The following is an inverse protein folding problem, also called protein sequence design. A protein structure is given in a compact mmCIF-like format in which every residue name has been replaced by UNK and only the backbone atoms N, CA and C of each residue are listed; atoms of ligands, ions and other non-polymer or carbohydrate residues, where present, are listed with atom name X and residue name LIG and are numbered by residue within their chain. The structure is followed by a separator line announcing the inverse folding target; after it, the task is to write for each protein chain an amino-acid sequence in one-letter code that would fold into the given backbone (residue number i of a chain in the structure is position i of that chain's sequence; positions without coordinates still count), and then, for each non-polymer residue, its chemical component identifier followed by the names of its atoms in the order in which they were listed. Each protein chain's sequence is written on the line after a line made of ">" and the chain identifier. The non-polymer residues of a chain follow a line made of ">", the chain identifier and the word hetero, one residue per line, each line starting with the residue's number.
data_IF_578293391240
#
_entry.id   IF_578293391240
#
_cell.length_a   1.000
_cell.length_b   1.000
_cell.length_c   1.000
_cell.angle_alpha   90.00
_cell.angle_beta   90.00
_cell.angle_gamma   90.00
#
_symmetry.space_group_name_H-M   'P 1'
#
loop_
_entity.id
_entity.type
_entity.pdbx_description
1 polymer ?
#
# COMPACT_ATOMS: atom_id res chain seq x y z
N UNK A 1 49.37 -8.76 -33.91
CA UNK A 1 48.37 -8.92 -33.94
C UNK A 1 48.09 -8.89 -32.29
N UNK A 2 47.50 -7.54 -31.55
CA UNK A 2 46.96 -7.30 -30.07
C UNK A 2 46.29 -6.06 -30.20
N UNK A 3 44.98 -6.18 -31.57
CA UNK A 3 43.79 -5.48 -31.25
C UNK A 3 42.84 -6.34 -30.48
N UNK A 4 42.27 -5.09 -29.14
CA UNK A 4 41.27 -6.07 -28.88
C UNK A 4 41.02 -6.47 -27.22
N UNK A 5 42.10 -5.92 -26.06
CA UNK A 5 41.80 -6.00 -24.82
C UNK A 5 41.09 -4.81 -24.27
N UNK A 6 39.63 -4.98 -23.95
CA UNK A 6 39.36 -3.52 -22.96
C UNK A 6 39.77 -3.61 -21.63
N UNK A 7 39.90 -2.20 -21.50
CA UNK A 7 40.60 -2.01 -20.11
C UNK A 7 39.21 -2.36 -18.75
N UNK A 8 39.70 -2.15 -17.92
CA UNK A 8 38.82 -2.63 -16.63
C UNK A 8 38.33 -1.05 -16.22
N UNK A 9 38.72 -0.17 -16.75
CA UNK A 9 38.28 1.20 -16.70
C UNK A 9 37.03 1.20 -17.90
N UNK A 10 37.73 0.98 -19.18
CA UNK A 10 36.48 0.43 -20.40
C UNK A 10 35.35 -0.06 -19.48
N UNK A 11 35.41 -0.75 -19.04
CA UNK A 11 34.46 -2.38 -18.37
C UNK A 11 33.53 -1.24 -17.57
N UNK A 12 34.01 -0.48 -16.89
CA UNK A 12 33.38 -0.08 -15.52
C UNK A 12 32.43 1.27 -16.18
N UNK A 13 32.93 2.14 -17.27
CA UNK A 13 32.57 3.43 -17.92
C UNK A 13 31.42 2.74 -19.16
N UNK A 14 31.36 1.57 -19.40
CA UNK A 14 30.16 0.95 -20.18
C UNK A 14 29.20 0.55 -19.01
N UNK A 15 29.58 -0.30 -17.98
CA UNK A 15 28.60 -1.05 -17.17
C UNK A 15 27.99 0.45 -16.46
N UNK A 16 28.73 1.41 -16.02
CA UNK A 16 28.11 2.55 -15.14
C UNK A 16 27.11 3.25 -16.80
N UNK A 17 27.52 3.37 -17.83
CA UNK A 17 26.59 3.54 -18.52
C UNK A 17 25.31 3.06 -18.71
N UNK A 18 25.36 1.79 -18.77
CA UNK A 18 24.21 0.74 -19.11
C UNK A 18 23.47 1.06 -17.46
N UNK A 19 23.73 1.15 -16.30
CA UNK A 19 23.30 1.34 -15.37
C UNK A 19 22.74 2.50 -14.97
N UNK A 20 23.03 3.88 -15.63
CA UNK A 20 22.48 5.09 -15.80
C UNK A 20 21.43 5.31 -16.68
N UNK A 21 21.09 4.93 -17.93
CA UNK A 21 20.32 4.39 -18.96
C UNK A 21 19.05 3.58 -18.70
N UNK A 22 19.50 2.19 -18.07
CA UNK A 22 18.76 1.08 -17.46
C UNK A 22 17.39 1.35 -16.95
N UNK A 23 17.81 2.39 -16.05
CA UNK A 23 16.22 2.65 -15.46
C UNK A 23 15.30 3.29 -16.37
N UNK A 24 15.63 4.07 -16.79
CA UNK A 24 14.22 4.44 -17.88
C UNK A 24 14.17 3.53 -19.17
N UNK A 25 15.14 2.95 -19.89
CA UNK A 25 14.34 2.03 -20.90
C UNK A 25 13.54 0.82 -20.05
N UNK A 26 13.62 0.53 -18.74
CA UNK A 26 12.72 -0.29 -17.80
C UNK A 26 11.43 -0.05 -17.75
N UNK A 27 11.03 1.88 -17.40
CA UNK A 27 10.33 2.26 -17.06
C UNK A 27 9.57 1.81 -18.52
N UNK A 28 10.26 2.16 -19.75
CA UNK A 28 9.52 2.15 -20.71
C UNK A 28 8.84 0.96 -21.29
N UNK A 29 9.23 -0.42 -21.50
CA UNK A 29 8.89 -1.34 -21.13
C UNK A 29 7.24 -1.70 -20.16
N UNK A 30 7.79 -1.26 -18.97
CA UNK A 30 6.88 -1.01 -17.86
C UNK A 30 5.29 -0.40 -18.34
N UNK A 31 5.43 0.59 -19.26
CA UNK A 31 4.48 1.57 -19.10
C UNK A 31 3.94 0.79 -20.42
N UNK A 32 4.26 0.25 -21.61
CA UNK A 32 3.91 -1.26 -22.72
C UNK A 32 2.82 -1.94 -21.99
N UNK A 33 3.64 -2.97 -20.86
CA UNK A 33 2.67 -4.06 -20.25
C UNK A 33 1.58 -3.59 -19.44
N UNK A 34 1.98 -2.27 -19.02
CA UNK A 34 0.57 -1.32 -18.29
C UNK A 34 -0.32 -0.98 -19.50
N UNK A 35 -0.47 -0.27 -20.21
CA UNK A 35 -0.84 -0.45 -21.47
C UNK A 35 -1.78 -1.47 -21.92
N UNK A 36 -1.07 -2.36 -22.42
CA UNK A 36 -1.66 -4.05 -22.73
C UNK A 36 -2.89 -4.45 -21.87
N UNK A 37 -2.23 -4.60 -20.41
CA UNK A 37 -3.18 -4.81 -19.14
C UNK A 37 -4.50 -3.72 -19.25
N UNK A 38 -4.15 -2.70 -19.60
CA UNK A 38 -5.32 -1.55 -19.03
C UNK A 38 -6.09 -1.57 -20.65
N UNK A 39 -5.68 -2.17 -21.91
CA UNK A 39 -6.52 -2.20 -23.11
C UNK A 39 -7.74 -3.51 -22.14
N UNK A 40 -7.31 -4.26 -21.55
CA UNK A 40 -7.99 -5.23 -21.50
C UNK A 40 -8.98 -5.69 -20.23
N UNK A 41 -8.53 -4.40 -19.64
CA UNK A 41 -9.55 -3.59 -18.57
C UNK A 41 -11.00 -3.08 -18.74
N UNK A 42 -12.07 -4.05 -19.20
CA UNK A 42 -12.98 -3.63 -19.95
C UNK A 42 -13.92 -2.67 -18.89
N UNK A 43 -13.53 -3.16 -17.66
CA UNK A 43 -14.68 -2.65 -16.30
C UNK A 43 -14.47 -1.62 -15.60
N UNK A 44 -12.61 -1.05 -16.31
CA UNK A 44 -11.70 0.01 -15.72
C UNK A 44 -11.73 0.33 -13.74
N UNK A 45 -12.03 -0.74 -13.58
CA UNK A 45 -11.36 -1.68 -12.20
C UNK A 45 -10.15 -1.75 -12.11
N UNK A 46 -9.31 -1.55 -12.99
CA UNK A 46 -7.76 -1.77 -12.39
C UNK A 46 -7.61 -3.65 -13.03
N UNK A 47 -8.49 -4.05 -13.01
CA UNK A 47 -8.97 -5.93 -13.26
C UNK A 47 -8.76 -6.09 -14.55
N UNK A 48 -7.97 -7.31 -14.84
CA UNK A 48 -8.26 -8.40 -16.27
C UNK A 48 -8.81 -9.42 -15.77
N UNK A 49 -9.55 -9.95 -16.66
CA UNK A 49 -10.37 -11.00 -16.30
C UNK A 49 -8.93 -11.92 -16.66
N UNK A 50 -9.17 -13.49 -15.82
CA UNK A 50 -8.06 -14.14 -16.23
C UNK A 50 -8.39 -14.78 -17.44
N UNK A 51 -8.91 -15.23 -18.31
CA UNK A 51 -9.52 -15.29 -19.31
C UNK A 51 -8.89 -14.50 -20.23
N UNK A 52 -8.92 -13.41 -19.86
CA UNK A 52 -8.76 -12.48 -21.23
C UNK A 52 -7.14 -12.43 -21.02
N UNK A 53 -6.28 -12.27 -20.13
CA UNK A 53 -4.85 -12.37 -20.19
C UNK A 53 -4.44 -14.19 -20.50
N UNK A 54 -4.60 -14.88 -20.11
CA UNK A 54 -4.11 -16.06 -20.85
C UNK A 54 -4.50 -15.99 -22.51
N UNK A 55 -5.81 -15.72 -22.84
CA UNK A 55 -6.10 -15.43 -24.46
C UNK A 55 -5.41 -14.21 -24.61
N UNK A 56 -4.66 -13.38 -24.21
CA UNK A 56 -3.58 -12.64 -24.90
C UNK A 56 -2.14 -12.87 -25.11
N UNK A 57 -1.99 -13.85 -24.11
CA UNK A 57 -0.53 -14.97 -24.22
C UNK A 57 -0.37 -15.72 -25.14
N UNK A 58 -1.87 -16.74 -25.25
CA UNK A 58 -1.76 -17.58 -26.60
C UNK A 58 -1.73 -16.84 -28.18
N UNK A 59 -2.32 -15.33 -28.06
CA UNK A 59 -2.22 -14.21 -29.49
C UNK A 59 -1.49 -14.38 -29.47
N UNK A 60 -0.76 -13.11 -28.64
CA UNK A 60 0.02 -12.19 -29.23
C UNK A 60 1.22 -11.65 -28.28
N UNK A 61 0.81 -12.30 -26.94
CA UNK A 61 2.26 -11.44 -26.22
C UNK A 61 2.32 -12.81 -24.99
N UNK A 62 3.33 -13.15 -25.58
CA UNK A 62 3.98 -13.82 -24.28
C UNK A 62 4.55 -13.78 -22.89
N UNK A 63 4.14 -12.54 -22.76
CA UNK A 63 4.54 -12.16 -21.01
C UNK A 63 3.80 -12.41 -20.39
N UNK A 64 2.70 -12.78 -20.84
CA UNK A 64 1.53 -12.86 -19.63
C UNK A 64 1.40 -14.24 -19.30
N UNK A 65 2.12 -14.66 -18.97
CA UNK A 65 2.34 -16.10 -18.66
C UNK A 65 2.15 -16.76 -16.85
N UNK A 66 2.34 -15.90 -16.50
CA UNK A 66 2.25 -16.57 -15.27
C UNK A 66 0.72 -17.37 -14.66
N UNK A 67 1.34 -18.41 -13.79
CA UNK A 67 0.40 -19.60 -13.42
C UNK A 67 -0.58 -18.95 -12.01
N UNK A 68 -2.03 -19.64 -12.28
CA UNK A 68 -2.23 -19.15 -11.19
C UNK A 68 -2.32 -18.85 -10.07
N UNK A 69 -1.37 -20.21 -9.66
CA UNK A 69 -0.70 -20.22 -8.26
C UNK A 69 0.85 -19.06 -8.01
N UNK A 70 0.80 -18.85 -8.86
CA UNK A 70 2.18 -17.94 -8.84
C UNK A 70 1.73 -16.51 -9.14
N UNK A 71 0.48 -16.02 -9.57
CA UNK A 71 -0.13 -15.02 -9.37
C UNK A 71 -1.40 -14.58 -7.95
N UNK A 72 -1.26 -16.10 -7.35
CA UNK A 72 -1.83 -15.89 -6.14
C UNK A 72 -0.85 -15.61 -5.05
N UNK A 73 0.56 -16.23 -5.12
CA UNK A 73 1.64 -15.54 -4.50
C UNK A 73 2.28 -14.64 -4.37
N UNK A 74 1.97 -13.76 -5.32
CA UNK A 74 2.63 -12.40 -5.90
C UNK A 74 1.62 -11.27 -5.33
N UNK A 75 0.46 -11.73 -4.61
CA UNK A 75 -0.98 -10.90 -4.74
C UNK A 75 -1.84 -10.62 -5.75
N UNK A 76 -1.13 -11.01 -7.20
CA UNK A 76 -1.84 -10.46 -8.08
C UNK A 76 -3.14 -10.91 -8.89
N UNK A 77 -3.38 -11.82 -7.75
CA UNK A 77 -4.79 -12.82 -7.98
C UNK A 77 -5.76 -12.18 -7.36
N UNK A 78 -6.91 -11.67 -7.62
CA UNK A 78 -8.25 -11.57 -7.25
C UNK A 78 -9.38 -12.63 -7.73
N UNK A 79 -9.93 -13.44 -6.47
CA UNK A 79 -10.17 -14.63 -6.54
C UNK A 79 -12.08 -14.23 -5.85
N UNK A 80 -11.69 -13.23 -5.28
CA UNK A 80 -13.06 -12.69 -4.29
C UNK A 80 -14.18 -12.38 -5.32
N UNK A 81 -14.14 -11.92 -6.52
CA UNK A 81 -15.78 -11.74 -7.54
C UNK A 81 -16.08 -13.45 -8.30
N UNK A 82 -17.43 -13.46 -7.63
CA UNK A 82 -18.46 -14.38 -8.17
C UNK A 82 -18.88 -14.13 -9.35
N UNK A 83 -18.85 -13.17 -9.70
CA UNK A 83 -19.80 -12.28 -11.08
C UNK A 83 -18.15 -12.26 -12.15
N UNK A 84 -17.25 -11.86 -12.08
CA UNK A 84 -16.36 -11.15 -12.64
C UNK A 84 -15.46 -12.59 -12.47
N UNK A 85 -15.38 -13.51 -11.74
CA UNK A 85 -14.39 -14.67 -11.64
C UNK A 85 -12.82 -14.25 -10.98
N UNK A 86 -11.80 -15.02 -11.32
CA UNK A 86 -10.54 -14.88 -10.96
C UNK A 86 -10.00 -13.06 -12.17
N UNK A 87 -9.89 -12.77 -11.18
CA UNK A 87 -9.01 -11.28 -12.25
C UNK A 87 -7.56 -11.16 -11.80
N UNK A 88 -7.02 -10.52 -13.19
CA UNK A 88 -5.36 -10.35 -12.35
C UNK A 88 -5.38 -8.41 -12.34
N UNK A 89 -5.01 -8.56 -10.80
CA UNK A 89 -4.82 -7.09 -10.20
C UNK A 89 -3.64 -6.30 -10.98
N UNK A 90 -4.02 -5.43 -11.89
CA UNK A 90 -3.30 -4.59 -13.05
C UNK A 90 -1.82 -4.25 -12.09
N UNK A 91 -1.98 -3.34 -10.92
CA UNK A 91 -1.28 -2.36 -10.33
C UNK A 91 -0.43 -3.48 -9.33
N UNK A 92 -0.69 -4.60 -9.01
CA UNK A 92 -0.24 -5.67 -8.40
C UNK A 92 0.76 -6.43 -9.37
N UNK A 93 0.24 -6.74 -10.36
CA UNK A 93 1.12 -7.87 -11.15
C UNK A 93 2.18 -7.01 -12.06
N UNK A 94 2.35 -5.36 -12.40
CA UNK A 94 3.24 -4.97 -12.63
C UNK A 94 4.58 -4.42 -11.51
N UNK A 95 4.00 -4.36 -10.39
CA UNK A 95 4.82 -4.32 -9.64
C UNK A 95 5.72 -5.56 -8.60
N UNK A 96 5.17 -6.54 -9.39
CA UNK A 96 5.31 -7.71 -9.11
C UNK A 96 6.85 -8.66 -9.01
N UNK A 97 7.83 -9.53 -8.28
CA UNK A 97 8.47 -9.84 -8.51
C UNK A 97 8.90 -10.74 -9.91
N UNK A 98 7.58 -10.86 -10.69
CA UNK A 98 8.35 -11.40 -12.05
C UNK A 98 8.55 -10.47 -12.71
N UNK A 99 8.14 -9.04 -12.67
CA UNK A 99 7.82 -7.75 -13.57
C UNK A 99 9.55 -7.34 -13.19
N UNK A 100 10.08 -7.88 -12.40
CA UNK A 100 11.67 -7.02 -12.14
C UNK A 100 13.02 -7.93 -13.22
N UNK A 101 13.32 -6.70 -13.80
CA UNK A 101 14.47 -7.52 -14.72
C UNK A 101 15.83 -7.81 -14.15
N UNK A 102 16.04 -7.47 -12.68
CA UNK A 102 16.91 -7.53 -12.04
C UNK A 102 16.66 -8.17 -10.47
N UNK A 103 16.80 -9.72 -10.65
CA UNK A 103 16.30 -10.33 -9.69
C UNK A 103 18.21 -11.03 -8.78
N UNK A 104 17.71 -10.27 -7.96
CA UNK A 104 19.13 -11.36 -7.02
C UNK A 104 19.03 -11.40 -5.29
N UNK A 105 19.51 -12.01 -5.33
CA UNK A 105 19.33 -12.34 -3.07
C UNK A 105 19.32 -11.53 -2.31
N UNK A 106 19.51 -10.22 -2.76
CA UNK A 106 20.18 -8.77 -2.02
C UNK A 106 19.08 -7.49 -2.67
N UNK A 107 18.33 -7.43 -3.90
CA UNK A 107 17.62 -6.22 -4.21
C UNK A 107 17.10 -6.95 -5.93
N UNK A 108 15.59 -6.48 -5.56
CA UNK A 108 15.49 -6.07 -6.75
C UNK A 108 15.02 -4.61 -7.38
N UNK A 109 15.08 -5.10 -9.03
CA UNK A 109 15.26 -3.23 -9.46
C UNK A 109 13.49 -3.82 -10.33
N UNK A 110 12.62 -3.21 -10.30
CA UNK A 110 11.26 -3.19 -10.58
C UNK A 110 10.55 -2.34 -11.26
N UNK A 111 9.15 -1.94 -11.64
CA UNK A 111 8.32 -0.79 -12.35
C UNK A 111 8.28 -0.42 -11.59
N UNK A 112 8.52 1.26 -11.61
CA UNK A 112 8.20 2.40 -10.78
C UNK A 112 6.89 2.15 -10.06
N UNK A 113 6.52 2.09 -9.15
CA UNK A 113 5.13 2.60 -8.08
C UNK A 113 4.38 3.82 -8.14
N UNK A 114 3.65 3.99 -9.37
CA UNK A 114 3.14 5.51 -9.34
C UNK A 114 2.45 5.67 -8.02
N UNK A 115 1.60 4.79 -7.15
CA UNK A 115 0.94 5.50 -5.87
C UNK A 115 1.93 6.26 -5.30
N UNK A 116 3.33 5.59 -4.98
CA UNK A 116 4.35 6.63 -4.16
C UNK A 116 4.31 7.81 -4.24
N UNK A 117 3.85 8.50 -5.73
CA UNK A 117 3.78 9.76 -6.50
C UNK A 117 2.19 10.56 -5.76
N UNK A 118 1.41 9.48 -5.99
CA UNK A 118 0.26 10.02 -5.54
C UNK A 118 0.34 10.34 -3.81
N UNK A 119 0.65 9.31 -2.78
CA UNK A 119 0.57 9.31 -1.65
C UNK A 119 2.04 10.83 -1.43
N UNK A 120 3.08 10.40 -1.47
CA UNK A 120 3.36 12.13 -1.50
C UNK A 120 2.96 13.55 -1.74
N UNK A 121 1.79 13.29 -2.78
CA UNK A 121 1.11 14.52 -3.04
C UNK A 121 0.05 14.72 -1.65
N UNK A 122 -0.26 13.81 -1.37
CA UNK A 122 -0.87 13.60 -0.12
C UNK A 122 -0.39 14.15 1.34
N UNK A 123 0.75 13.73 1.36
CA UNK A 123 1.63 13.88 2.66
C UNK A 123 1.59 15.40 2.43
N UNK A 124 2.05 15.74 1.32
CA UNK A 124 2.60 17.10 1.05
C UNK A 124 1.10 18.05 1.70
N UNK A 125 0.27 17.88 1.60
CA UNK A 125 -1.07 18.50 1.37
C UNK A 125 -1.42 18.13 3.00
N UNK A 126 -1.35 17.43 3.54
CA UNK A 126 -1.64 16.76 4.85
C UNK A 126 -0.82 17.33 5.97
N UNK A 127 0.86 17.17 5.40
CA UNK A 127 1.50 17.39 6.60
C UNK A 127 1.75 16.22 7.81
N UNK A 128 0.69 15.66 8.13
CA UNK A 128 0.40 14.93 9.25
C UNK A 128 0.17 13.51 9.03
N UNK A 129 0.78 12.61 9.93
CA UNK A 129 0.63 11.19 9.45
C UNK A 129 -1.46 10.73 9.71
N UNK A 130 -1.97 11.09 10.50
CA UNK A 130 -3.64 11.48 10.11
C UNK A 130 -4.09 12.85 9.91
N UNK A 131 -5.51 12.30 9.19
CA UNK A 131 -6.22 13.65 8.30
C UNK A 131 -7.76 13.21 8.80
N UNK A 132 -8.30 14.30 8.50
CA UNK A 132 -9.82 14.17 8.53
C UNK A 132 -10.71 13.40 6.63
N UNK A 133 -11.23 12.52 6.73
CA UNK A 133 -12.34 12.55 5.76
C UNK A 133 -11.97 13.82 4.38
N UNK A 134 -12.85 14.97 5.29
CA UNK A 134 -13.33 15.71 4.65
C UNK A 134 -11.65 16.44 3.81
N UNK A 135 -11.00 16.59 4.64
CA UNK A 135 -9.75 16.74 4.14
C UNK A 135 -8.66 16.41 3.16
N UNK A 136 -9.14 15.17 3.32
CA UNK A 136 -8.62 13.69 2.52
C UNK A 136 -9.39 13.93 1.19
N UNK A 137 -10.78 13.99 1.35
CA UNK A 137 -11.69 13.88 -0.17
C UNK A 137 -11.23 15.02 -0.70
N UNK A 138 -10.99 16.38 -0.06
CA UNK A 138 -10.70 17.71 -0.96
C UNK A 138 -9.05 17.29 -1.70
N UNK A 139 -8.15 16.80 -1.02
CA UNK A 139 -7.02 16.73 -1.53
C UNK A 139 -7.18 15.35 -2.55
N UNK A 140 -7.37 14.78 -2.41
CA UNK A 140 -7.84 13.65 -3.53
C UNK A 140 -8.63 13.66 -4.62
N UNK A 141 -9.73 14.50 -4.70
CA UNK A 141 -10.79 14.64 -5.36
C UNK A 141 -10.04 15.89 -6.46
N UNK A 142 -8.97 16.82 -5.52
CA UNK A 142 -8.33 17.59 -6.59
C UNK A 142 -7.60 17.04 -7.42
N UNK A 143 -6.78 15.70 -7.30
CA UNK A 143 -5.78 14.51 -8.15
C UNK A 143 -6.39 14.07 -8.91
N UNK A 144 -7.34 13.47 -8.34
CA UNK A 144 -8.83 12.76 -9.69
C UNK A 144 -8.60 13.42 -10.67
N UNK A 145 -9.46 14.87 -10.92
CA UNK A 145 -9.74 16.07 -11.41
C UNK A 145 -8.81 16.10 -12.67
N UNK A 146 -7.40 15.95 -12.42
CA UNK A 146 -5.81 16.35 -13.06
C UNK A 146 -6.05 14.98 -14.26
N UNK A 147 -6.05 13.64 -13.38
CA UNK A 147 -6.04 12.63 -14.18
C UNK A 147 -7.06 12.41 -15.06
N UNK A 148 -8.18 12.96 -15.13
CA UNK A 148 -9.01 13.12 -16.13
C UNK A 148 -8.56 13.84 -17.67
N UNK A 149 -7.97 14.01 -17.50
CA UNK A 149 -7.37 15.03 -18.53
C UNK A 149 -6.23 13.53 -19.55
N UNK A 150 -5.61 12.65 -19.19
CA UNK A 150 -5.27 11.68 -19.43
C UNK A 150 -6.24 10.13 -19.77
N UNK A 151 -7.26 9.84 -19.77
CA UNK A 151 -8.09 9.32 -19.83
C UNK A 151 -8.53 7.97 -19.46
N UNK A 152 -7.94 8.57 -17.33
CA UNK A 152 -8.00 7.78 -16.81
C UNK A 152 -9.25 8.36 -15.86
N UNK A 153 -10.32 7.67 -15.14
CA UNK A 153 -11.56 7.65 -14.55
C UNK A 153 -11.74 8.81 -14.05
N UNK A 154 -12.96 9.23 -14.20
CA UNK A 154 -13.86 9.58 -13.09
C UNK A 154 -14.06 9.12 -11.82
N UNK A 155 -13.68 8.86 -11.07
CA UNK A 155 -13.50 8.00 -9.36
C UNK A 155 -15.24 8.97 -8.90
N UNK A 156 -16.23 8.26 -8.87
CA UNK A 156 -17.46 8.91 -8.07
C UNK A 156 -17.02 8.63 -6.48
N UNK A 157 -16.08 9.56 -6.30
CA UNK A 157 -16.16 10.11 -4.85
C UNK A 157 -17.48 9.79 -3.91
N UNK A 158 -18.78 9.89 -4.47
CA UNK A 158 -20.05 9.99 -4.23
C UNK A 158 -20.21 9.92 -2.93
N UNK A 159 -21.75 10.37 -2.92
CA UNK A 159 -22.14 10.51 -1.10
C UNK A 159 -23.41 9.60 -1.26
N UNK A 160 -22.99 8.72 -0.53
CA UNK A 160 -24.39 7.39 -0.20
C UNK A 160 -23.36 6.01 0.43
N UNK A 161 -24.49 5.12 1.30
CA UNK A 161 -23.61 4.15 1.89
C UNK A 161 -22.95 3.18 0.56
N UNK A 162 -21.79 2.93 0.89
CA UNK A 162 -21.35 1.90 0.26
C UNK A 162 -20.10 2.87 -1.22
N UNK A 163 -20.31 4.36 -0.63
CA UNK A 163 -19.05 4.82 -1.13
C UNK A 163 -18.08 4.96 -1.04
N UNK A 164 -16.70 5.77 -2.02
CA UNK A 164 -15.30 5.40 -1.20
C UNK A 164 -15.72 6.83 0.21
N UNK A 165 -16.44 7.68 -0.14
CA UNK A 165 -16.52 8.61 1.03
C UNK A 165 -17.25 7.71 2.40
N UNK A 166 -18.19 7.19 2.27
CA UNK A 166 -18.38 6.56 3.43
C UNK A 166 -17.36 5.52 3.86
N UNK A 167 -16.39 5.06 2.98
CA UNK A 167 -15.59 4.43 3.60
C UNK A 167 -14.49 4.73 4.37
N UNK A 168 -14.15 5.84 4.15
CA UNK A 168 -12.84 6.64 4.52
C UNK A 168 -13.48 7.66 5.97
N UNK A 169 -14.81 7.65 5.86
CA UNK A 169 -15.30 8.00 7.20
C UNK A 169 -15.22 6.71 8.01
N UNK A 170 -15.40 5.47 7.48
CA UNK A 170 -15.74 4.10 8.45
C UNK A 170 -14.41 3.97 9.01
N UNK A 171 -13.54 4.22 8.28
CA UNK A 171 -11.79 3.65 8.71
C UNK A 171 -11.67 5.04 9.85
N UNK A 172 -12.15 6.40 9.65
CA UNK A 172 -11.87 7.41 10.68
C UNK A 172 -12.76 7.22 11.95
N UNK A 173 -13.88 6.37 11.94
CA UNK A 173 -14.67 6.35 13.23
C UNK A 173 -13.91 4.75 14.01
N UNK A 174 -13.27 4.35 13.56
CA UNK A 174 -12.32 3.60 14.25
C UNK A 174 -11.52 3.69 14.33
N UNK A 175 -10.83 5.13 14.20
CA UNK A 175 -9.44 6.02 14.65
C UNK A 175 -9.68 7.17 15.04
N UNK A 176 -10.89 7.30 16.16
CA UNK A 176 -10.91 8.84 16.52
C UNK A 176 -11.06 9.93 16.30
N UNK A 177 -11.92 9.40 14.64
CA UNK A 177 -12.11 10.47 14.01
C UNK A 177 -11.22 11.08 12.82
N UNK A 178 -10.18 10.41 12.33
CA UNK A 178 -9.01 10.25 11.80
C UNK A 178 -8.35 9.16 10.85
N UNK A 179 -8.00 9.68 9.74
CA UNK A 179 -7.57 8.23 9.45
C UNK A 179 -6.24 8.58 9.40
N UNK A 180 -5.45 7.27 9.32
CA UNK A 180 -4.07 6.72 9.53
C UNK A 180 -3.73 6.77 7.86
N UNK A 181 -2.87 7.55 7.15
CA UNK A 181 -2.34 7.83 6.32
C UNK A 181 -1.22 6.95 5.57
N UNK A 182 -0.39 5.92 6.89
CA UNK A 182 0.09 4.96 6.54
C UNK A 182 -0.85 3.43 6.76
N UNK A 183 -1.54 3.79 7.63
CA UNK A 183 -2.49 2.24 7.54
C UNK A 183 -3.30 1.68 6.33
N UNK A 184 -3.08 0.20 6.40
CA UNK A 184 -3.66 -0.73 5.56
C UNK A 184 -4.65 -0.11 5.35
N UNK A 185 -5.85 0.18 5.92
CA UNK A 185 -7.06 0.36 5.02
C UNK A 185 -7.04 1.51 4.16
N UNK A 186 -6.15 2.61 4.07
CA UNK A 186 -6.28 3.67 4.10
C UNK A 186 -5.65 3.71 2.42
N UNK A 187 -4.53 2.81 2.66
CA UNK A 187 -4.01 2.52 1.37
C UNK A 187 -4.83 1.67 0.40
N UNK A 188 -5.74 0.47 1.16
CA UNK A 188 -6.55 -0.10 0.57
C UNK A 188 -7.87 0.35 -0.43
N UNK A 189 -8.53 2.20 0.59
CA UNK A 189 -9.39 3.09 -0.28
C UNK A 189 -8.91 3.80 -1.40
N UNK A 190 -6.81 3.84 -0.94
CA UNK A 190 -6.30 4.49 -2.60
C UNK A 190 -6.44 3.45 -3.82
N UNK A 191 -6.01 2.00 -3.56
CA UNK A 191 -6.33 1.36 -4.57
C UNK A 191 -7.69 1.48 -5.10
N UNK A 192 -8.82 1.54 -4.45
CA UNK A 192 -10.28 1.81 -5.10
C UNK A 192 -10.01 3.21 -5.51
N UNK A 193 -9.46 4.38 -5.37
CA UNK A 193 -9.65 5.25 -5.94
C UNK A 193 -8.68 5.16 -7.11
N UNK A 194 -7.73 4.66 -7.10
CA UNK A 194 -6.80 4.81 -8.37
C UNK A 194 -5.72 3.07 -8.62
N UNK A 195 -7.27 2.18 -9.42
CA UNK A 195 -7.22 1.24 -9.67
C UNK A 195 -5.82 0.36 -10.35
N UNK A 196 -5.38 1.76 -11.15
CA UNK A 196 -4.45 1.62 -12.15
C UNK A 196 -3.05 1.67 -11.63
N UNK A 197 -2.71 2.40 -10.41
CA UNK A 197 -1.36 3.17 -10.13
C UNK A 197 -1.34 2.52 -8.84
N UNK A 198 -2.42 2.22 -7.71
CA UNK A 198 -1.93 1.75 -6.14
C UNK A 198 -2.29 0.34 -6.13
N UNK A 199 -1.73 -0.69 -5.70
CA UNK A 199 -1.20 -1.68 -5.47
C UNK A 199 -2.60 -2.12 -4.68
N UNK A 200 -3.45 -3.33 -4.42
CA UNK A 200 -4.04 -3.61 -3.34
C UNK A 200 -3.43 -4.02 -2.42
N UNK A 201 -3.60 -3.72 -0.85
CA UNK A 201 -2.66 -3.80 0.41
C UNK A 201 -3.03 -5.30 0.63
N UNK A 202 -2.36 -6.46 0.39
CA UNK A 202 -2.69 -7.36 1.05
C UNK A 202 -2.49 -7.48 2.34
N UNK A 203 -2.61 -7.90 3.77
CA UNK A 203 -2.34 -8.46 5.02
C UNK A 203 -0.85 -9.01 4.42
N UNK A 204 -0.11 -8.81 6.30
CA UNK A 204 1.29 -9.44 6.20
C UNK A 204 1.21 -11.01 5.97
N UNK A 205 1.96 -11.50 5.01
CA UNK A 205 1.40 -12.93 4.77
C UNK A 205 0.95 -13.88 3.85
N UNK A 206 0.10 -12.76 3.53
CA UNK A 206 -1.05 -13.24 2.50
C UNK A 206 -0.05 -13.20 0.90
N UNK A 207 0.66 -12.38 0.71
CA UNK A 207 1.43 -12.50 -0.86
C UNK A 207 3.01 -12.19 -0.12
N UNK A 208 3.43 -12.51 -1.41
CA UNK A 208 5.03 -12.25 -1.19
C UNK A 208 6.03 -12.05 -2.47
N UNK A 209 7.06 -11.86 -2.82
CA UNK A 209 7.74 -10.88 -3.30
C UNK A 209 8.66 -12.54 -4.19
N UNK A 210 8.12 -13.20 -4.39
CA UNK A 210 8.94 -14.16 -4.72
C UNK A 210 9.26 -14.06 -5.99
N UNK A 211 10.37 -14.06 -6.27
CA UNK A 211 10.99 -13.98 -7.62
C UNK A 211 10.93 -15.60 -8.59
N UNK A 212 11.11 -15.68 -9.84
CA UNK A 212 10.46 -16.72 -10.61
C UNK A 212 11.22 -18.06 -10.24
N UNK A 213 12.74 -17.41 -9.80
CA UNK A 213 13.46 -18.27 -9.18
C UNK A 213 13.20 -19.39 -7.58
N UNK A 214 12.82 -18.43 -6.82
CA UNK A 214 12.62 -18.38 -5.52
C UNK A 214 11.45 -19.37 -5.64
N UNK A 215 10.24 -19.13 -6.22
CA UNK A 215 9.02 -19.90 -6.78
C UNK A 215 9.63 -21.21 -7.30
N UNK A 216 10.21 -21.29 -8.51
CA UNK A 216 10.51 -22.57 -8.60
C UNK A 216 9.93 -22.91 -9.71
N UNK A 217 9.44 -24.44 -10.12
CA UNK A 217 8.96 -24.70 -11.46
C UNK A 217 7.02 -24.61 -11.27
N UNK A 218 6.79 -24.49 -12.82
CA UNK A 218 5.33 -24.23 -12.60
C UNK A 218 5.00 -22.28 -12.34
N UNK A 219 6.16 -21.65 -12.49
CA UNK A 219 5.79 -19.91 -12.09
C UNK A 219 5.07 -19.95 -13.65
N UNK A 220 5.03 -20.20 -14.95
CA UNK A 220 4.03 -20.40 -16.13
C UNK A 220 3.14 -21.72 -16.15
N UNK A 221 2.29 -21.20 -16.45
CA UNK A 221 0.76 -21.59 -16.80
C UNK A 221 0.90 -22.64 -17.82
N UNK A 222 0.92 -23.66 -18.12
CA UNK A 222 0.35 -24.68 -19.28
C UNK A 222 -0.18 -24.14 -20.27
N UNK A 223 0.02 -24.52 -21.45
CA UNK A 223 -1.18 -23.80 -22.86
C UNK A 223 -2.46 -24.70 -22.35
N UNK A 224 -2.47 -25.88 -21.81
CA UNK A 224 -3.99 -26.39 -21.63
C UNK A 224 -4.43 -25.51 -20.56
N UNK A 225 -3.57 -25.29 -19.67
CA UNK A 225 -4.25 -24.34 -18.32
C UNK A 225 -5.23 -22.80 -19.08
N UNK A 226 -4.08 -22.05 -19.93
CA UNK A 226 -4.65 -21.00 -20.70
C UNK A 226 -5.62 -21.16 -21.52
N UNK A 227 -5.37 -21.69 -22.44
CA UNK A 227 -6.64 -22.59 -23.21
C UNK A 227 -8.09 -22.73 -22.17
N UNK A 228 -7.93 -23.38 -21.24
CA UNK A 228 -9.06 -24.08 -20.60
C UNK A 228 -9.51 -22.55 -19.83
N UNK A 229 -9.16 -21.69 -19.28
CA UNK A 229 -9.82 -20.29 -19.15
C UNK A 229 -9.97 -19.42 -19.97
N UNK A 230 -9.59 -19.54 -20.86
CA UNK A 230 -9.88 -18.81 -22.71
C UNK A 230 -11.22 -18.89 -22.90
N UNK A 231 -11.52 -20.56 -22.82
CA UNK A 231 -12.75 -21.17 -23.72
C UNK A 231 -13.80 -20.88 -22.52
N UNK A 232 -13.89 -21.56 -21.02
CA UNK A 232 -14.50 -20.75 -20.18
C UNK A 232 -15.56 -19.40 -20.11
N UNK A 233 -14.02 -18.29 -20.51
CA UNK A 233 -15.44 -17.11 -20.97
C UNK A 233 -15.91 -16.76 -21.98
N UNK A 234 -15.86 -18.04 -22.44
CA UNK A 234 -16.70 -17.78 -23.74
C UNK A 234 -18.08 -18.26 -23.30
N UNK A 235 -18.18 -19.51 -22.71
CA UNK A 235 -19.33 -20.35 -22.20
C UNK A 235 -20.03 -19.37 -21.17
N UNK A 236 -20.02 -18.62 -20.50
CA UNK A 236 -20.29 -17.68 -19.15
C UNK A 236 -21.55 -16.34 -19.48
N UNK A 237 -21.17 -16.11 -21.06
CA UNK A 237 -22.15 -14.57 -21.41
C UNK A 237 -23.72 -16.16 -21.42
N UNK A 238 -24.60 -15.65 -20.34
CA UNK A 238 -25.98 -15.65 -20.33
C UNK A 238 -26.57 -14.60 -19.48
N UNK A 239 -27.05 -13.54 -19.72
CA UNK A 239 -28.22 -12.85 -19.35
C UNK A 239 -28.22 -12.14 -17.41
N UNK A 240 -29.24 -11.18 -17.48
CA UNK A 240 -29.45 -10.18 -16.73
C UNK A 240 -29.72 -10.33 -15.68
N UNK A 241 -28.73 -9.55 -14.92
CA UNK A 241 -29.11 -8.87 -13.40
C UNK A 241 -28.34 -7.31 -13.11
N UNK A 242 -28.86 -6.61 -14.24
CA UNK A 242 -28.44 -4.99 -14.21
C UNK A 242 -28.66 -4.47 -12.59
N UNK A 243 -29.33 -4.78 -11.50
CA UNK A 243 -29.55 -4.30 -10.24
C UNK A 243 -28.57 -4.49 -9.63
N UNK A 244 -27.54 -5.61 -9.43
CA UNK A 244 -26.39 -5.74 -7.99
C UNK A 244 -25.03 -5.08 -8.30
N UNK A 245 -24.61 -4.66 -8.99
CA UNK A 245 -23.48 -4.10 -9.90
C UNK A 245 -22.63 -3.14 -8.85
N UNK A 246 -23.50 -2.38 -7.83
CA UNK A 246 -22.76 -1.69 -7.22
C UNK A 246 -22.27 -1.83 -5.64
N UNK A 247 -22.92 -3.18 -5.54
CA UNK A 247 -21.96 -3.86 -4.45
C UNK A 247 -20.57 -4.76 -4.37
N UNK A 248 -20.77 -5.16 -5.42
CA UNK A 248 -19.34 -6.21 -5.70
C UNK A 248 -17.85 -5.46 -6.05
N UNK A 249 -17.50 -3.90 -6.70
CA UNK A 249 -16.45 -3.40 -7.54
C UNK A 249 -15.74 -3.64 -5.90
N UNK A 250 -15.99 -3.30 -4.84
CA UNK A 250 -15.08 -3.52 -3.44
C UNK A 250 -15.12 -5.21 -2.97
N UNK A 251 -15.14 -6.21 -3.89
CA UNK A 251 -15.50 -7.67 -3.38
C UNK A 251 -14.11 -8.04 -2.51
N UNK A 252 -12.88 -7.30 -2.76
CA UNK A 252 -12.01 -7.93 -2.05
C UNK A 252 -11.71 -6.86 -0.36
N UNK A 253 -12.27 -5.76 0.06
CA UNK A 253 -12.45 -5.20 0.68
C UNK A 253 -12.67 -5.48 2.27
N UNK A 254 -11.95 -5.20 2.55
CA UNK A 254 -11.60 -6.05 4.47
C UNK A 254 -11.06 -5.31 5.72
N UNK A 255 -12.31 -4.74 6.39
CA UNK A 255 -12.15 -4.21 7.58
C UNK A 255 -10.93 -4.40 8.61
N UNK A 256 -9.97 -5.47 8.56
CA UNK A 256 -8.83 -5.45 9.17
C UNK A 256 -8.22 -4.37 8.82
N UNK A 257 -7.40 -3.77 9.85
CA UNK A 257 -6.34 -2.62 10.29
C UNK A 257 -5.09 -2.99 9.91
N UNK A 258 -4.23 -2.70 9.55
CA UNK A 258 -2.47 -2.91 10.16
C UNK A 258 -1.83 -2.00 9.84
N UNK A 259 -1.31 -1.39 11.04
CA UNK A 259 -0.59 0.09 11.34
C UNK A 259 0.90 0.07 11.85
N UNK A 260 1.48 0.88 10.77
CA UNK A 260 3.20 0.55 11.11
C UNK A 260 3.55 1.36 12.92
N UNK A 261 2.54 2.16 13.04
CA UNK A 261 3.00 2.39 14.31
C UNK A 261 1.41 2.87 15.06
N UNK A 262 1.71 3.27 16.38
CA UNK A 262 0.44 3.55 17.73
C UNK A 262 0.34 4.58 17.22
N UNK A 263 -1.03 5.26 16.71
CA UNK A 263 -0.94 6.77 16.52
C UNK A 263 -1.87 7.28 17.80
N UNK A 264 -2.48 6.03 18.31
CA UNK A 264 -3.63 6.94 18.97
C UNK A 264 -2.90 6.02 20.66
N UNK A 265 -2.15 5.29 20.82
CA UNK A 265 -1.71 5.21 22.37
C UNK A 265 -0.69 6.36 22.59
N UNK A 266 0.28 6.55 21.51
CA UNK A 266 1.67 7.82 21.60
C UNK A 266 1.02 9.15 21.37
N UNK A 267 0.08 9.65 22.24
CA UNK A 267 -0.26 11.26 21.55
C UNK A 267 0.97 11.54 21.71
N UNK A 268 1.21 11.57 20.27
CA UNK A 268 2.46 12.28 19.47
C UNK A 268 2.57 13.90 20.11
N UNK A 269 2.51 14.21 21.32
CA UNK A 269 2.98 15.84 21.27
C UNK A 269 4.60 15.46 21.49
N UNK A 270 4.87 16.49 20.84
CA UNK A 270 6.23 16.69 20.66
C UNK A 270 6.76 17.20 21.92
N UNK A 271 8.17 16.80 22.28
CA UNK A 271 8.46 16.93 23.67
C UNK A 271 8.25 18.33 24.28
N UNK A 272 8.45 19.12 23.52
CA UNK A 272 8.18 20.99 23.99
C UNK A 272 7.00 21.46 23.60
N UNK A 273 5.66 20.66 23.00
CA UNK A 273 3.90 21.00 23.32
C UNK A 273 3.39 20.45 24.26
N UNK A 274 4.21 19.87 25.82
CA UNK A 274 3.73 20.02 27.15
C UNK A 274 2.92 21.47 27.21
N UNK A 275 1.53 21.54 27.16
CA UNK A 275 1.05 22.23 28.38
C UNK A 275 1.57 22.87 29.31
N UNK A 276 1.74 24.16 28.93
CA UNK A 276 1.36 25.25 30.15
C UNK A 276 0.24 25.22 31.09
N UNK A 277 0.22 23.79 31.99
CA UNK A 277 -0.72 24.17 33.06
C UNK A 277 0.33 24.60 34.16
N UNK A 278 -0.30 25.82 34.35
CA UNK A 278 -0.58 26.73 35.11
C UNK A 278 -0.23 26.28 37.05
N UNK A 279 1.06 26.84 36.82
CA UNK A 279 1.45 26.84 38.18
C UNK A 279 0.84 27.78 38.82
N UNK A 280 0.02 27.56 39.41
CA UNK A 280 -1.19 28.82 40.58
C UNK A 280 -1.43 28.06 41.89
N UNK A 281 -1.11 27.25 41.77
CA UNK A 281 -0.89 26.14 43.10
C UNK A 281 0.14 26.19 44.07
N UNK A 282 1.38 26.30 43.76
CA UNK A 282 2.59 26.55 44.59
C UNK A 282 2.48 27.63 45.47
N UNK A 283 2.09 28.94 45.11
CA UNK A 283 2.39 30.18 45.69
C UNK A 283 1.23 30.90 46.57
N UNK A 284 0.46 30.13 46.79
CA UNK A 284 -0.97 30.36 48.12
C UNK A 284 -0.26 29.30 49.25
N UNK A 285 0.48 28.38 49.26
CA UNK A 285 0.56 27.58 50.54
C UNK A 285 1.74 28.15 51.54
N UNK A 286 3.10 29.10 50.90
CA UNK A 286 4.35 29.62 51.40
C UNK A 286 3.99 30.68 52.27
N UNK A 287 2.83 31.40 51.82
CA UNK A 287 2.05 32.48 52.65
C UNK A 287 1.56 31.82 54.55
N UNK A 288 1.02 30.94 54.14
CA UNK A 288 0.30 30.26 55.54
C UNK A 288 1.69 29.40 56.88
N UNK A 289 2.38 28.87 56.06
CA UNK A 289 3.49 28.02 56.95
C UNK A 289 4.40 29.03 57.47
N UNK A 290 4.15 30.32 57.16
CA UNK A 290 4.70 31.36 58.12
C UNK A 290 4.49 32.02 59.48
N UNK A 291 3.41 31.12 59.84
CA UNK A 291 2.93 32.18 60.94
C UNK A 291 2.87 31.15 62.01
N UNK A 292 2.94 30.11 61.80
CA UNK A 292 2.58 29.02 63.13
C UNK A 292 3.90 27.98 63.13
N UNK A 293 4.31 27.84 63.87
CA UNK A 293 5.38 26.65 64.55
C UNK A 293 7.10 27.17 64.95
N UNK A 294 6.74 28.46 65.38
CA UNK A 294 7.64 28.22 66.89
C UNK A 294 7.14 27.38 67.98
N UNK A 295 8.25 26.55 68.25
CA UNK A 295 7.97 25.89 69.85
C UNK A 295 8.20 24.34 69.46
N UNK A 296 9.13 23.70 69.77
CA UNK A 296 9.12 22.43 70.47
C UNK A 296 9.94 20.98 69.94
N UNK A 297 11.39 21.08 70.53
CA UNK A 297 11.91 19.62 70.80
C UNK A 297 11.52 18.37 70.46
N UNK A 298 12.53 17.49 70.10
CA UNK A 298 12.51 16.45 70.78
C UNK A 298 12.62 15.28 69.83
N UNK A 299 14.38 14.38 69.73
CA UNK A 299 14.76 13.19 69.27
C UNK A 299 14.04 11.80 69.05
N UNK A 300 14.76 11.50 67.92
CA UNK A 300 14.98 9.97 68.27
C UNK A 300 13.99 8.86 66.97
N UNK A 301 15.12 8.33 66.66
CA UNK A 301 14.84 6.97 65.98
C UNK A 301 14.61 6.02 65.37
N UNK A 302 15.34 5.25 64.30
CA UNK A 302 15.04 3.83 63.49
C UNK A 302 14.34 4.19 62.21
N UNK A 303 15.13 3.39 61.09
CA UNK A 303 14.82 3.29 59.90
C UNK A 303 13.95 1.82 59.92
N UNK A 304 13.44 0.93 58.96
CA UNK A 304 13.88 0.78 57.81
C UNK A 304 14.18 0.47 56.55
N UNK A 305 14.21 -0.04 55.25
CA UNK A 305 14.65 -1.06 54.34
C UNK A 305 13.19 -0.62 53.16
N UNK A 306 13.14 -1.24 52.17
CA UNK A 306 13.78 -2.07 51.04
C UNK A 306 13.77 -1.31 49.57
N UNK A 307 15.05 -1.34 48.91
CA UNK A 307 15.07 -2.12 47.40
C UNK A 307 14.10 -2.12 45.87
N UNK A 308 14.14 -2.66 45.24
CA UNK A 308 15.18 -2.00 44.15
C UNK A 308 14.37 -1.69 42.74
N UNK A 309 14.65 -0.79 41.52
CA UNK A 309 13.74 -0.91 40.07
C UNK A 309 14.73 -1.75 39.53
N UNK A 310 14.93 -2.73 39.20
CA UNK A 310 15.63 -3.13 37.81
C UNK A 310 14.08 -3.25 36.45
N UNK A 311 14.83 -3.00 35.64
CA UNK A 311 13.84 -2.78 34.36
C UNK A 311 14.46 -3.75 33.18
N UNK A 312 14.52 -4.51 32.77
CA UNK A 312 15.32 -5.06 31.68
C UNK A 312 14.24 -5.24 30.18
N UNK A 313 14.68 -4.50 29.67
CA UNK A 313 13.60 -4.65 28.36
C UNK A 313 14.13 -5.19 27.27
N UNK A 314 13.95 -6.35 26.97
CA UNK A 314 14.81 -7.29 25.91
C UNK A 314 13.42 -6.96 24.30
N UNK A 315 13.98 -6.56 23.58
CA UNK A 315 12.88 -6.53 22.31
C UNK A 315 13.21 -7.57 21.44
N UNK A 316 12.67 -8.42 20.81
CA UNK A 316 12.50 -9.23 19.64
C UNK A 316 11.87 -9.02 18.32
#
# INVERSE_FOLDING_TARGET
>A
ALAGMSSFDDAHRVVGGITRSFASYWESECASMKSALVSLDTHRTGRVPLSRFYNSALESDWRFGESEAYLRELGALDETSTWHGKQVIIANYIQAASNCIVSSPHYLVCCSNPCEGLMGDIERAVAAPLASPAELLAVVGNMSAQSELDDDVLVDLGSGDGSLAAQLEQIAAAHSGQVPLHGRLFAQWLHYVFPRQCPFPHKVGDASSASPLEFGEGYIASDEEMQAHAVAANETVSLEEVGQEGVQWMSQWSEEEELIADYFASGLHAPWESRRRVLSIGGALLVLVGLVGAVGHGSGSKGPALLPVHCKSHFV
#
